data_IF_431303635825
#
_entry.id   IF_431303635825
#
_cell.length_a   1.000
_cell.length_b   1.000
_cell.length_c   1.000
_cell.angle_alpha   90.00
_cell.angle_beta   90.00
_cell.angle_gamma   90.00
#
_symmetry.space_group_name_H-M   'P 1'
#
loop_
_entity.id
_entity.type
_entity.pdbx_description
1 polymer ?
#
# COMPACT_ATOMS: atom_id res chain seq x y z
N UNK A 1 -11.71 14.77 -3.62
CA UNK A 1 -11.90 13.65 -3.16
C UNK A 1 -12.74 13.41 -2.11
N UNK A 2 -13.58 12.54 -2.11
CA UNK A 2 -14.61 12.46 -1.13
C UNK A 2 -13.90 11.79 0.22
N UNK A 3 -14.50 12.17 1.57
CA UNK A 3 -13.78 11.80 2.65
C UNK A 3 -13.86 10.33 2.72
N UNK A 4 -15.22 9.80 2.18
CA UNK A 4 -14.54 8.01 2.20
C UNK A 4 -13.41 7.30 1.36
N UNK A 5 -13.31 7.99 0.39
CA UNK A 5 -12.02 7.53 -0.11
C UNK A 5 -10.82 7.79 0.80
N UNK A 6 -11.01 8.59 1.03
CA UNK A 6 -9.34 9.00 2.22
C UNK A 6 -9.46 8.08 2.93
N UNK A 7 -10.60 8.07 3.55
CA UNK A 7 -10.38 6.68 4.79
C UNK A 7 -10.10 5.22 4.22
N UNK A 8 -10.97 4.53 3.21
CA UNK A 8 -10.50 3.39 2.57
C UNK A 8 -9.18 3.34 2.29
N UNK A 9 -8.24 4.45 1.64
CA UNK A 9 -6.91 4.74 1.81
C UNK A 9 -5.97 4.70 2.79
N UNK A 10 -6.39 5.25 3.94
CA UNK A 10 -5.86 5.29 5.13
C UNK A 10 -6.08 3.56 6.10
N UNK A 11 -7.31 3.09 5.62
CA UNK A 11 -7.23 1.86 6.55
C UNK A 11 -6.39 0.58 5.90
N UNK A 12 -6.53 0.67 4.62
CA UNK A 12 -5.62 -0.32 3.42
C UNK A 12 -4.22 0.11 3.68
N UNK A 13 -3.65 1.57 3.49
CA UNK A 13 -2.39 2.07 4.56
C UNK A 13 -1.85 1.40 5.66
N UNK A 14 -2.61 1.00 6.61
CA UNK A 14 -2.62 0.59 8.07
C UNK A 14 -2.07 -0.83 7.52
N UNK A 15 -2.93 -1.51 7.05
CA UNK A 15 -3.20 -3.30 6.46
C UNK A 15 -1.77 -3.26 5.88
N UNK A 16 -1.50 -2.48 5.22
CA UNK A 16 0.03 -2.70 4.14
C UNK A 16 0.73 -2.86 5.22
N UNK A 17 1.29 -1.30 5.70
CA UNK A 17 2.37 -1.25 6.48
C UNK A 17 2.18 -2.80 7.95
N UNK A 18 1.10 -3.00 8.21
CA UNK A 18 1.11 -4.30 9.21
C UNK A 18 1.27 -5.53 8.85
N UNK A 19 1.47 -5.75 7.41
CA UNK A 19 1.62 -6.86 6.04
C UNK A 19 3.15 -6.43 6.28
N UNK A 20 3.96 -5.28 5.76
CA UNK A 20 4.88 -5.23 5.85
C UNK A 20 5.68 -5.40 6.65
N UNK A 21 5.54 -5.31 7.96
CA UNK A 21 6.14 -5.44 9.46
C UNK A 21 5.99 -7.36 9.76
N UNK A 22 4.92 -7.38 9.26
CA UNK A 22 4.48 -9.54 9.54
C UNK A 22 5.61 -9.91 9.06
N UNK A 23 5.74 -9.59 6.95
CA UNK A 23 6.38 -10.13 6.04
C UNK A 23 8.38 -10.39 5.99
N UNK A 24 8.38 -8.78 6.81
CA UNK A 24 9.78 -8.64 6.62
C UNK A 24 10.40 -8.33 8.10
N UNK A 25 9.63 -7.89 9.05
CA UNK A 25 9.96 -7.64 10.35
C UNK A 25 10.42 -6.58 10.38
N UNK A 26 9.95 -5.45 9.39
CA UNK A 26 10.27 -4.20 9.69
C UNK A 26 9.54 -3.39 10.69
N UNK A 27 10.46 -2.37 11.18
CA UNK A 27 9.82 -1.51 12.31
C UNK A 27 8.77 -0.19 11.02
N UNK A 28 7.54 -0.20 11.99
CA UNK A 28 6.51 1.03 11.59
C UNK A 28 6.87 1.92 10.43
N UNK A 29 8.37 2.84 11.09
CA UNK A 29 8.77 3.93 10.26
C UNK A 29 9.05 3.40 9.58
N UNK A 30 10.02 2.46 8.64
CA UNK A 30 10.73 1.88 7.48
C UNK A 30 9.55 1.03 7.16
N UNK A 31 8.44 0.86 7.29
CA UNK A 31 7.43 -0.26 6.37
C UNK A 31 6.60 1.31 6.16
N UNK A 32 6.34 2.16 6.84
CA UNK A 32 5.87 3.59 6.10
C UNK A 32 6.39 3.97 5.32
N UNK A 33 8.03 4.12 5.45
CA UNK A 33 8.82 4.92 4.80
C UNK A 33 8.58 4.35 3.04
N UNK A 34 8.36 3.00 3.24
CA UNK A 34 8.90 2.15 1.91
C UNK A 34 7.17 2.29 1.52
N UNK A 35 6.51 2.04 2.02
CA UNK A 35 4.83 2.21 1.19
C UNK A 35 5.14 3.56 1.01
N UNK A 36 5.00 4.53 1.28
CA UNK A 36 4.64 5.97 0.81
C UNK A 36 5.34 6.46 -0.69
N UNK A 37 7.08 5.53 -0.14
CA UNK A 37 7.86 6.08 -1.58
C UNK A 37 7.45 4.64 -2.61
N UNK A 38 7.02 3.71 -2.39
CA UNK A 38 6.24 2.76 -3.27
C UNK A 38 5.35 3.60 -4.30
N UNK A 39 5.29 3.24 -5.42
CA UNK A 39 4.58 3.56 -6.74
C UNK A 39 3.30 2.95 -6.59
N UNK A 40 3.12 1.84 -5.88
CA UNK A 40 2.01 0.86 -5.26
C UNK A 40 0.66 2.01 -4.93
N UNK A 41 1.41 2.93 -3.32
CA UNK A 41 0.63 3.94 -2.61
C UNK A 41 0.34 4.98 -3.53
N UNK A 42 1.14 5.16 -4.70
CA UNK A 42 0.63 6.31 -5.75
C UNK A 42 -0.27 6.06 -5.99
N UNK A 43 -0.71 4.79 -7.04
CA UNK A 43 -1.69 4.33 -7.46
C UNK A 43 -2.74 4.07 -6.49
N UNK A 44 -2.55 3.86 -5.46
CA UNK A 44 -4.18 3.40 -3.87
C UNK A 44 -4.28 5.11 -3.94
N UNK A 45 -3.95 6.17 -4.19
CA UNK A 45 -4.28 7.44 -3.67
C UNK A 45 -4.61 7.93 -5.23
N UNK A 46 -4.19 7.57 -6.10
CA UNK A 46 -5.21 7.54 -7.20
C UNK A 46 -6.41 7.30 -7.92
N UNK A 47 -7.50 8.10 -7.50
CA UNK A 47 -8.98 7.81 -7.27
C UNK A 47 -9.08 7.17 -8.98
N UNK A 48 -8.49 7.47 -9.58
CA UNK A 48 -9.04 7.13 -11.40
C UNK A 48 -8.02 5.41 -11.73
N UNK A 49 -7.24 4.78 -10.77
CA UNK A 49 -6.83 3.35 -10.17
C UNK A 49 -8.11 2.41 -9.90
N UNK A 50 -8.90 2.86 -8.56
CA UNK A 50 -10.04 2.27 -8.43
C UNK A 50 -9.25 1.49 -7.28
N UNK A 51 -8.03 1.40 -6.92
CA UNK A 51 -7.12 0.12 -5.89
C UNK A 51 -7.71 0.58 -4.78
N UNK A 52 -8.27 1.38 -4.02
CA UNK A 52 -8.79 1.66 -2.96
C UNK A 52 -10.19 1.21 -2.29
N UNK A 53 -10.30 0.29 -3.64
CA UNK A 53 -11.85 -0.44 -3.55
C UNK A 53 -11.77 -1.85 -3.63
N UNK A 54 -10.04 -2.23 -3.63
CA UNK A 54 -9.79 -3.47 -3.61
C UNK A 54 -9.00 -3.89 -2.31
N UNK A 55 -9.20 -5.09 -2.02
CA UNK A 55 -8.54 -6.14 -0.49
C UNK A 55 -6.90 -5.53 -0.66
N UNK A 56 -6.61 -4.88 1.29
CA UNK A 56 -5.55 -4.98 1.29
C UNK A 56 -4.66 -5.85 0.31
N UNK A 57 -4.85 -7.35 0.60
CA UNK A 57 -3.96 -8.09 0.69
C UNK A 57 -3.75 -8.35 -1.17
N UNK A 58 -4.14 -8.07 -2.30
CA UNK A 58 -4.32 -7.90 -3.50
C UNK A 58 -3.17 -6.63 -3.85
N UNK A 59 -3.49 -5.57 -3.03
CA UNK A 59 -2.52 -4.22 -3.01
C UNK A 59 -0.83 -4.60 -2.82
N UNK A 60 -1.31 -5.17 -1.30
CA UNK A 60 -0.07 -5.81 -0.65
C UNK A 60 0.92 -6.59 -1.44
N UNK A 61 0.05 -7.40 -2.55
CA UNK A 61 0.96 -8.16 -3.79
C UNK A 61 1.12 -7.69 -4.56
N UNK A 62 0.75 -6.25 -5.13
CA UNK A 62 1.33 -5.31 -5.97
C UNK A 62 2.84 -4.77 -5.27
N UNK A 63 2.96 -4.37 -3.97
CA UNK A 63 3.91 -3.33 -3.10
C UNK A 63 4.82 -4.44 -3.16
N UNK A 64 4.77 -6.16 -2.38
CA UNK A 64 5.32 -7.27 -2.23
C UNK A 64 6.35 -7.01 -3.80
N UNK A 65 5.71 -7.39 -4.78
CA UNK A 65 6.25 -7.54 -6.21
C UNK A 65 7.21 -6.65 -6.24
N UNK A 66 7.20 -5.36 -5.79
CA UNK A 66 7.45 -3.91 -6.68
C UNK A 66 9.08 -4.14 -5.51
N UNK A 67 8.67 -4.27 -4.09
CA UNK A 67 10.20 -4.76 -3.24
C UNK A 67 10.99 -6.12 -3.46
N UNK A 68 10.50 -6.58 -4.43
CA UNK A 68 11.49 -7.93 -4.51
C UNK A 68 11.53 -7.62 -5.82
N UNK A 69 11.47 -7.53 -7.01
CA UNK A 69 11.65 -7.35 -8.46
C UNK A 69 11.98 -5.63 -8.45
N UNK A 70 11.90 -4.79 -8.06
CA UNK A 70 11.98 -3.55 -8.42
C UNK A 70 11.16 -2.98 -9.27
N UNK A 71 10.36 -3.71 -9.77
CA UNK A 71 8.86 -3.28 -10.86
C UNK A 71 7.70 -3.17 -10.26
N UNK A 72 6.93 -2.02 -10.55
CA UNK A 72 5.64 -2.41 -10.35
C UNK A 72 5.19 -3.10 -11.77
N UNK A 73 4.30 -4.21 -11.49
CA UNK A 73 3.24 -4.71 -12.14
C UNK A 73 2.72 -3.92 -13.22
#
# INVERSE_FOLDING_TARGET
MSEDIQFQIECLSTELVELLMQKYGWDMKKALDELYSSETYRRLCDPACGLYYEGAVYVFSYLENEIETGKVL
#
